data_IF_340190661012
#
_entry.id   IF_340190661012
#
_cell.length_a   1.000
_cell.length_b   1.000
_cell.length_c   1.000
_cell.angle_alpha   90.00
_cell.angle_beta   90.00
_cell.angle_gamma   90.00
#
_symmetry.space_group_name_H-M   'P 1'
#
loop_
_entity.id
_entity.type
_entity.pdbx_description
1 polymer ?
#
# COMPACT_ATOMS: atom_id res chain seq x y z
N UNK A 1 31.09 -18.73 26.76
CA UNK A 1 30.73 -18.78 25.14
C UNK A 1 29.19 -19.27 25.01
N UNK A 2 28.68 -20.10 25.71
CA UNK A 2 27.08 -20.29 25.60
C UNK A 2 26.64 -18.84 24.94
N UNK A 3 26.36 -17.98 26.51
CA UNK A 3 25.59 -16.84 25.84
C UNK A 3 25.90 -16.33 24.87
N UNK A 4 26.77 -16.17 24.75
CA UNK A 4 27.13 -15.20 23.11
C UNK A 4 26.50 -15.46 21.95
N UNK A 5 26.95 -16.87 22.16
CA UNK A 5 26.19 -17.86 20.66
C UNK A 5 24.65 -18.15 20.80
N UNK A 6 24.27 -18.03 22.02
CA UNK A 6 22.27 -17.68 22.21
C UNK A 6 22.17 -16.81 21.74
N UNK A 7 22.87 -15.17 21.84
CA UNK A 7 22.75 -13.91 21.83
C UNK A 7 22.83 -13.81 20.28
N UNK A 8 23.38 -14.01 19.62
CA UNK A 8 23.60 -14.08 17.88
C UNK A 8 22.56 -15.08 17.48
N UNK A 9 22.24 -15.86 17.98
CA UNK A 9 21.27 -16.73 16.97
C UNK A 9 19.80 -15.69 17.45
N UNK A 10 19.77 -15.39 18.77
CA UNK A 10 18.07 -15.04 18.97
C UNK A 10 18.37 -13.51 18.20
N UNK A 11 19.43 -12.60 17.62
CA UNK A 11 19.63 -11.65 16.90
C UNK A 11 19.08 -11.93 15.23
N UNK A 12 19.92 -13.09 14.93
CA UNK A 12 19.65 -13.60 13.51
C UNK A 12 18.20 -14.02 13.33
N UNK A 13 17.56 -14.56 13.98
CA UNK A 13 16.03 -14.73 13.96
C UNK A 13 15.54 -14.27 14.57
N UNK A 14 15.41 -12.49 15.66
CA UNK A 14 14.84 -11.35 14.73
C UNK A 14 15.09 -10.96 13.57
N UNK A 15 16.06 -10.57 13.35
CA UNK A 15 16.45 -10.18 12.08
C UNK A 15 15.74 -10.98 10.60
N UNK A 16 15.74 -12.22 10.90
CA UNK A 16 14.93 -12.60 9.37
C UNK A 16 13.60 -12.86 10.33
N UNK A 17 13.16 -12.40 10.92
CA UNK A 17 11.59 -12.53 11.18
C UNK A 17 11.41 -10.95 10.88
N UNK A 18 11.89 -9.67 11.13
CA UNK A 18 12.19 -8.31 11.15
C UNK A 18 11.88 -8.62 9.27
N UNK A 19 13.04 -8.97 8.80
CA UNK A 19 12.92 -9.23 7.37
C UNK A 19 11.76 -10.11 6.32
N UNK A 20 11.52 -11.04 7.12
CA UNK A 20 9.82 -11.68 6.51
C UNK A 20 8.79 -10.92 6.73
N UNK A 21 8.84 -10.24 7.73
CA UNK A 21 7.72 -8.83 7.83
C UNK A 21 7.86 -8.13 7.34
N UNK A 22 9.31 -7.59 7.28
CA UNK A 22 9.32 -6.58 5.73
C UNK A 22 9.25 -6.53 4.72
N UNK A 23 9.45 -8.17 3.67
CA UNK A 23 9.05 -8.25 2.76
C UNK A 23 7.46 -8.34 2.51
N UNK A 24 7.01 -9.23 3.66
CA UNK A 24 5.19 -9.41 3.18
C UNK A 24 4.23 -7.95 3.47
N UNK A 25 5.34 -7.68 4.11
CA UNK A 25 4.47 -5.95 4.43
C UNK A 25 4.89 -5.13 3.01
N UNK A 26 6.07 -5.31 2.55
CA UNK A 26 6.34 -4.60 1.03
C UNK A 26 6.04 -5.14 -0.36
N UNK A 27 6.04 -6.29 -0.44
CA UNK A 27 5.69 -6.97 -1.16
C UNK A 27 4.44 -6.57 -2.23
N UNK A 28 3.10 -6.40 -1.25
CA UNK A 28 1.74 -6.76 -1.59
C UNK A 28 1.07 -5.32 -1.88
N UNK A 29 2.36 -4.20 -1.37
CA UNK A 29 2.64 -3.20 -1.68
C UNK A 29 3.20 -2.68 -2.86
N UNK A 30 3.93 -3.28 -3.31
CA UNK A 30 4.60 -3.67 -4.78
C UNK A 30 3.58 -3.95 -5.44
N UNK A 31 2.87 -5.34 -5.39
CA UNK A 31 1.74 -5.13 -6.31
C UNK A 31 0.82 -4.31 -6.81
N UNK A 32 0.75 -3.57 -5.65
CA UNK A 32 -0.44 -2.60 -5.57
C UNK A 32 0.02 -0.90 -6.52
N UNK A 33 1.29 -1.06 -6.49
CA UNK A 33 1.74 -0.21 -7.53
C UNK A 33 1.80 -0.93 -9.35
N UNK A 34 1.26 -2.49 -9.38
CA UNK A 34 1.78 -2.34 -11.21
C UNK A 34 -0.33 -2.89 -11.72
N UNK A 35 -0.94 -2.98 -10.70
CA UNK A 35 -2.48 -3.28 -11.10
C UNK A 35 -3.23 -2.04 -11.23
N UNK A 36 -3.24 -1.38 -12.28
CA UNK A 36 -4.34 -0.34 -12.98
C UNK A 36 -5.48 -0.58 -12.47
N UNK A 37 -6.77 0.23 -11.84
CA UNK A 37 -8.23 -0.57 -11.61
C UNK A 37 -8.59 -1.56 -10.64
N UNK A 38 -7.62 -2.32 -9.94
CA UNK A 38 -8.09 -3.22 -9.65
C UNK A 38 -7.99 -2.96 -7.92
N UNK A 39 -8.84 -3.66 -7.22
CA UNK A 39 -8.75 -3.71 -5.57
C UNK A 39 -7.77 -4.53 -5.17
N UNK A 40 -6.90 -3.82 -4.13
CA UNK A 40 -6.14 -4.32 -3.26
C UNK A 40 -6.69 -4.53 -2.46
N UNK A 41 -6.58 -6.02 -1.46
CA UNK A 41 -6.90 -5.26 -0.01
C UNK A 41 -6.03 -5.46 0.96
N UNK A 42 -6.18 -4.67 1.63
CA UNK A 42 -5.45 -4.74 3.34
C UNK A 42 -5.11 -6.33 3.38
N UNK A 43 -4.06 -6.66 4.03
CA UNK A 43 -3.77 -7.75 5.06
C UNK A 43 -4.79 -8.30 6.04
N UNK A 44 -5.08 -7.27 6.56
CA UNK A 44 -6.06 -7.35 7.52
C UNK A 44 -8.20 -7.53 7.02
N UNK A 45 -7.99 -7.71 5.57
CA UNK A 45 -9.39 -7.74 4.88
C UNK A 45 -10.35 -6.58 5.65
N UNK A 46 -9.80 -5.78 6.40
CA UNK A 46 -10.71 -4.97 6.74
C UNK A 46 -11.05 -3.68 5.43
N UNK A 47 -10.43 -3.59 5.01
CA UNK A 47 -10.46 -1.99 3.96
C UNK A 47 -9.74 -2.80 2.60
N UNK A 48 -9.92 -1.94 1.30
CA UNK A 48 -9.31 -2.44 0.33
C UNK A 48 -9.08 -0.58 -0.41
N UNK A 49 -8.01 -0.96 -1.40
CA UNK A 49 -7.23 0.39 -2.15
C UNK A 49 -7.25 -0.01 -3.57
N UNK A 50 -7.72 1.28 -3.98
CA UNK A 50 -7.61 0.75 -6.14
C UNK A 50 -6.98 2.47 -6.55
N UNK A 51 -6.32 2.07 -7.46
CA UNK A 51 -5.66 3.67 -8.06
C UNK A 51 -6.76 3.78 -8.59
N UNK A 52 -7.51 4.83 -9.27
CA UNK A 52 -8.13 4.90 -10.54
C UNK A 52 -7.09 6.39 -11.58
N UNK A 53 -7.08 5.50 -12.45
CA UNK A 53 -6.30 7.28 -13.95
C UNK A 53 -6.99 7.36 -14.93
N UNK A 54 -7.77 8.52 -15.03
CA UNK A 54 -8.41 8.88 -15.92
C UNK A 54 -7.19 10.24 -16.91
N UNK A 55 -8.05 10.51 -18.14
CA UNK A 55 -7.16 11.22 -18.98
C UNK A 55 -8.49 12.83 -19.33
N UNK A 56 -7.80 13.87 -19.17
CA UNK A 56 -8.88 14.75 -19.19
C UNK A 56 -7.97 16.14 -20.36
N UNK A 57 -8.07 16.51 -21.33
CA UNK A 57 -8.16 17.72 -21.78
C UNK A 57 -6.27 17.49 -22.31
N UNK A 58 -6.05 15.83 -22.64
CA UNK A 58 -4.80 15.47 -22.94
C UNK A 58 -3.78 15.68 -21.43
N UNK A 59 -4.14 15.84 -20.67
CA UNK A 59 -3.57 15.52 -19.07
C UNK A 59 -4.11 14.70 -18.32
N UNK A 60 -2.99 13.59 -17.31
CA UNK A 60 -3.63 12.14 -16.45
C UNK A 60 -3.85 13.34 -15.28
N UNK A 61 -5.18 12.30 -14.44
CA UNK A 61 -5.30 12.42 -13.40
C UNK A 61 -5.33 11.38 -13.12
N UNK A 62 -5.29 11.19 -11.52
CA UNK A 62 -5.12 9.78 -10.76
C UNK A 62 -5.56 10.10 -9.28
N UNK A 63 -6.21 8.90 -9.20
CA UNK A 63 -6.79 8.70 -7.63
C UNK A 63 -6.65 7.67 -6.61
N UNK A 64 -6.49 7.77 -5.43
CA UNK A 64 -6.50 6.34 -4.88
C UNK A 64 -7.86 6.31 -3.89
N UNK A 65 -8.49 5.39 -3.84
CA UNK A 65 -10.15 5.12 -4.08
C UNK A 65 -10.18 3.91 -2.25
N UNK A 66 -10.63 4.55 -1.29
CA UNK A 66 -10.23 3.60 -0.12
C UNK A 66 -11.53 3.26 -0.22
N UNK A 67 -12.25 1.36 0.65
CA UNK A 67 -13.46 0.66 0.70
C UNK A 67 -13.26 -0.03 2.55
N UNK A 68 -13.85 0.52 3.46
CA UNK A 68 -13.62 -0.15 4.37
C UNK A 68 -14.40 -1.14 4.57
N UNK A 69 -15.30 -1.69 4.21
CA UNK A 69 -15.52 -3.14 4.10
C UNK A 69 -16.30 -3.90 2.70
N UNK A 70 -16.24 -4.94 2.42
CA UNK A 70 -16.14 -5.38 1.18
C UNK A 70 -17.69 -5.50 0.99
N UNK A 71 -18.76 -5.43 2.30
CA UNK A 71 -20.16 -5.13 2.24
C UNK A 71 -20.09 -3.59 1.84
N UNK A 72 -19.55 -3.03 2.38
CA UNK A 72 -20.01 -1.28 2.47
C UNK A 72 -20.08 -0.53 0.92
N UNK A 73 -20.52 -0.38 0.35
CA UNK A 73 -20.89 0.19 -1.08
C UNK A 73 -20.10 1.61 -1.17
N UNK A 74 -19.75 2.21 -0.17
CA UNK A 74 -19.20 3.70 0.07
C UNK A 74 -17.77 3.62 -0.08
N UNK A 75 -17.32 4.00 -1.26
CA UNK A 75 -15.88 4.79 -1.82
C UNK A 75 -15.80 6.03 -1.77
N UNK A 76 -14.45 5.66 -1.02
CA UNK A 76 -14.04 7.32 -0.37
C UNK A 76 -12.41 7.60 -1.74
N UNK A 77 -12.55 8.70 -1.70
CA UNK A 77 -11.01 9.26 -2.90
C UNK A 77 -10.72 9.82 -1.63
N UNK A 78 -9.26 9.30 -1.67
CA UNK A 78 -8.74 9.23 -0.27
C UNK A 78 -7.03 10.53 -0.56
N UNK A 79 -7.00 10.48 -2.46
CA UNK A 79 -6.08 11.00 -2.87
C UNK A 79 -6.02 11.60 -4.28
N UNK A 80 -6.09 12.40 -4.40
CA UNK A 80 -6.25 12.73 -5.85
C UNK A 80 -4.83 13.55 -6.76
N UNK A 81 -4.45 13.14 -7.54
CA UNK A 81 -3.31 13.64 -8.20
C UNK A 81 -3.25 14.19 -9.81
N UNK A 82 -2.23 15.16 -10.26
CA UNK A 82 -2.40 15.44 -12.03
C UNK A 82 -2.84 16.99 -11.56
N UNK A 83 -2.78 18.06 -12.71
CA UNK A 83 -2.44 17.32 -14.24
C UNK A 83 -1.48 16.71 -14.46
N UNK A 84 -1.35 15.64 -14.92
CA UNK A 84 0.20 15.41 -15.28
C UNK A 84 0.72 15.30 -16.69
N UNK A 85 1.87 15.59 -17.36
CA UNK A 85 1.81 15.18 -18.81
C UNK A 85 2.25 14.36 -19.20
N UNK A 86 2.25 13.10 -18.37
CA UNK A 86 2.42 11.51 -18.49
C UNK A 86 1.66 10.64 -17.62
N UNK A 87 1.31 9.33 -18.42
CA UNK A 87 0.62 8.43 -17.77
C UNK A 87 1.48 7.78 -16.32
N UNK A 88 2.60 7.45 -16.92
CA UNK A 88 3.47 7.07 -15.75
C UNK A 88 3.53 7.66 -14.78
N UNK A 89 3.79 9.17 -14.64
CA UNK A 89 4.05 9.85 -13.70
C UNK A 89 2.91 9.97 -12.65
N UNK A 90 1.54 10.45 -13.59
CA UNK A 90 0.04 10.27 -12.80
C UNK A 90 0.29 9.13 -11.84
N UNK A 91 0.03 7.68 -13.18
CA UNK A 91 0.50 6.46 -11.69
C UNK A 91 1.55 6.16 -11.21
N UNK A 92 2.44 6.96 -10.89
CA UNK A 92 3.34 6.52 -9.92
C UNK A 92 3.44 7.45 -8.54
N UNK A 93 2.92 8.37 -8.66
CA UNK A 93 2.37 9.51 -7.73
C UNK A 93 1.26 8.51 -6.98
N UNK A 94 -0.06 8.02 -7.56
CA UNK A 94 -1.23 7.64 -7.01
C UNK A 94 -0.93 6.18 -6.59
N UNK A 95 0.15 5.60 -6.65
CA UNK A 95 0.94 4.51 -6.33
C UNK A 95 1.58 4.20 -5.29
N UNK A 96 2.15 5.55 -5.14
CA UNK A 96 3.05 5.60 -3.96
C UNK A 96 2.40 6.13 -2.63
N UNK A 97 1.01 6.71 -3.06
CA UNK A 97 0.10 7.81 -2.57
C UNK A 97 -0.89 6.56 -1.81
N UNK A 98 -0.83 5.22 -2.46
CA UNK A 98 -2.07 4.08 -2.07
C UNK A 98 -1.04 3.66 -1.25
N UNK A 99 0.44 3.36 -1.39
CA UNK A 99 1.51 2.65 -0.51
C UNK A 99 1.77 3.40 0.96
N UNK A 100 1.70 4.47 1.13
CA UNK A 100 1.93 5.67 2.21
C UNK A 100 0.26 5.69 2.69
N UNK A 101 -0.72 5.39 2.30
CA UNK A 101 -2.47 5.12 2.70
C UNK A 101 -2.62 3.75 3.60
N UNK A 102 -2.01 3.03 3.03
CA UNK A 102 -2.24 1.69 2.94
C UNK A 102 -1.44 1.14 4.79
N UNK A 103 -0.10 1.86 4.24
CA UNK A 103 0.79 2.13 5.80
C UNK A 103 0.00 2.79 7.07
N UNK A 104 -0.35 3.68 6.62
CA UNK A 104 -0.96 4.59 7.90
C UNK A 104 -2.19 4.00 8.13
N UNK A 105 -2.95 3.26 7.73
CA UNK A 105 -4.07 2.80 7.87
C UNK A 105 -4.25 1.59 8.83
N UNK A 106 -2.96 0.79 8.25
CA UNK A 106 -2.91 -0.36 9.29
C UNK A 106 -2.31 0.04 10.64
N UNK A 107 -1.98 1.47 10.70
CA UNK A 107 -1.88 1.71 12.18
C UNK A 107 -2.52 2.56 12.98
N UNK A 108 -4.03 2.73 12.67
CA UNK A 108 -4.97 3.30 13.21
C UNK A 108 -5.28 2.46 14.43
N UNK A 109 -5.36 2.82 15.44
CA UNK A 109 -5.84 1.78 16.47
C UNK A 109 -7.31 1.76 15.87
N UNK A 110 -7.90 0.50 16.08
CA UNK A 110 -9.21 -0.14 15.82
C UNK A 110 -10.29 0.41 17.33
N UNK A 111 -10.69 1.36 17.26
CA UNK A 111 -11.56 2.20 18.53
C UNK A 111 -12.95 1.00 17.90
#
# INVERSE_FOLDING_TARGET
>A
MLNKLLQELFFSVQLILAFVLRLHYTFPLFVAVLRRDEWVESFTGLFRLRTRTCQNEGKFYSTVELQMNRGHTQIQTVAHFGPESSLKEAQQKASAALVHIARFEMFKPQI
#
